data_IF_206686803095
#
_entry.id   IF_206686803095
#
_cell.length_a   1.000
_cell.length_b   1.000
_cell.length_c   1.000
_cell.angle_alpha   90.00
_cell.angle_beta   90.00
_cell.angle_gamma   90.00
#
_symmetry.space_group_name_H-M   'P 1'
#
loop_
_entity.id
_entity.type
_entity.pdbx_description
1 polymer ?
#
# COMPACT_ATOMS: atom_id res chain seq x y z
N UNK A 1 -8.59 17.82 48.53
CA UNK A 1 -8.80 16.54 48.23
C UNK A 1 -9.16 16.67 46.56
N UNK A 2 -9.78 17.51 46.07
CA UNK A 2 -9.73 18.01 44.39
C UNK A 2 -8.89 18.14 43.94
N UNK A 3 -6.96 18.37 43.55
CA UNK A 3 -5.84 18.44 43.43
C UNK A 3 -5.95 16.82 42.92
N UNK A 4 -5.47 15.70 43.73
CA UNK A 4 -5.30 14.83 43.68
C UNK A 4 -6.10 13.48 42.70
N UNK A 5 -7.12 13.77 42.61
CA UNK A 5 -7.71 13.18 41.60
C UNK A 5 -7.73 13.58 40.13
N UNK A 6 -7.26 14.82 40.21
CA UNK A 6 -7.38 15.58 38.74
C UNK A 6 -5.77 15.16 38.21
N UNK A 7 -4.88 14.99 38.79
CA UNK A 7 -3.32 14.10 38.35
C UNK A 7 -3.56 12.92 38.36
N UNK A 8 -4.18 12.28 39.36
CA UNK A 8 -4.36 10.60 39.06
C UNK A 8 -5.34 10.31 37.49
N UNK A 9 -6.19 11.37 37.90
CA UNK A 9 -7.18 11.53 36.04
C UNK A 9 -6.12 11.43 34.65
N UNK A 10 -5.26 12.22 34.70
CA UNK A 10 -4.29 12.48 33.69
C UNK A 10 -3.52 11.41 33.47
N UNK A 11 -2.96 10.97 34.61
CA UNK A 11 -2.04 10.13 34.61
C UNK A 11 -2.60 8.73 33.88
N UNK A 12 -3.81 8.14 34.29
CA UNK A 12 -4.75 7.51 33.77
C UNK A 12 -5.04 7.16 32.26
N UNK A 13 -5.63 8.79 31.92
CA UNK A 13 -5.28 9.33 30.15
C UNK A 13 -4.51 9.07 29.34
N UNK A 14 -3.45 9.21 30.00
CA UNK A 14 -1.90 9.10 29.51
C UNK A 14 -1.43 8.02 29.49
N UNK A 15 -1.13 6.94 30.79
CA UNK A 15 -0.73 5.53 30.56
C UNK A 15 -1.70 4.76 29.97
N UNK A 16 -3.30 4.80 29.71
CA UNK A 16 -4.12 3.77 29.09
C UNK A 16 -3.93 3.38 27.75
N UNK A 17 -4.06 4.95 26.90
CA UNK A 17 -3.40 4.61 25.43
C UNK A 17 -2.10 4.44 24.97
N UNK A 18 -0.89 4.78 26.18
CA UNK A 18 0.26 4.08 26.02
C UNK A 18 0.45 2.59 25.85
N UNK A 19 0.09 1.82 26.89
CA UNK A 19 -0.03 0.27 27.27
C UNK A 19 -0.87 -0.31 26.14
N UNK A 20 -1.89 0.60 25.61
CA UNK A 20 -2.59 0.04 24.47
C UNK A 20 -1.83 0.10 23.10
N UNK A 21 -1.02 1.23 22.87
CA UNK A 21 -0.03 1.16 22.04
C UNK A 21 0.86 -0.15 21.98
N UNK A 22 1.31 -0.17 23.45
CA UNK A 22 2.36 -0.68 23.66
C UNK A 22 1.71 -2.21 23.13
N UNK A 23 0.73 -2.74 23.78
CA UNK A 23 -0.44 -3.73 22.93
C UNK A 23 -0.48 -4.07 21.43
N UNK A 24 -0.62 -3.12 20.77
CA UNK A 24 -1.07 -2.95 19.21
C UNK A 24 0.84 -3.58 18.66
N UNK A 25 1.57 -2.32 18.99
CA UNK A 25 2.87 -2.87 18.37
C UNK A 25 3.87 -4.25 18.48
N UNK A 26 2.93 -4.72 19.71
CA UNK A 26 3.74 -6.28 20.15
C UNK A 26 2.82 -6.94 19.06
N UNK A 27 1.51 -6.80 18.98
CA UNK A 27 0.67 -7.45 18.22
C UNK A 27 0.85 -7.40 16.35
N UNK A 28 1.36 -5.95 16.10
CA UNK A 28 2.03 -5.88 14.77
C UNK A 28 2.89 -6.52 14.90
N UNK A 29 3.69 -6.49 15.29
CA UNK A 29 5.49 -7.18 15.08
C UNK A 29 4.92 -8.77 15.38
N UNK A 30 3.92 -9.57 15.72
CA UNK A 30 3.72 -10.68 16.11
C UNK A 30 2.83 -11.10 15.04
N UNK A 31 2.22 -9.65 14.20
CA UNK A 31 1.80 -10.09 12.83
C UNK A 31 2.55 -10.29 11.83
N UNK A 32 3.54 -9.32 11.30
CA UNK A 32 4.19 -9.13 11.04
C UNK A 32 5.48 -10.70 10.80
N UNK A 33 6.06 -11.35 11.95
CA UNK A 33 6.52 -12.59 12.23
C UNK A 33 5.86 -13.45 11.61
N UNK A 34 5.22 -13.54 11.88
CA UNK A 34 3.66 -14.91 11.55
C UNK A 34 3.39 -15.26 9.90
N UNK A 35 3.46 -13.93 9.45
CA UNK A 35 3.37 -13.27 8.10
C UNK A 35 4.93 -13.56 7.23
N UNK A 36 5.85 -13.20 7.65
CA UNK A 36 6.85 -13.72 7.08
C UNK A 36 7.61 -15.30 7.20
N UNK A 37 6.72 -15.70 8.19
CA UNK A 37 7.09 -17.66 8.29
C UNK A 37 6.32 -17.55 7.25
N UNK A 38 5.33 -17.43 7.31
CA UNK A 38 4.14 -17.90 6.09
C UNK A 38 4.76 -17.80 4.36
N UNK A 39 4.88 -16.65 4.18
CA UNK A 39 5.97 -16.32 3.03
C UNK A 39 7.05 -17.24 2.95
N UNK A 40 8.09 -17.63 3.99
CA UNK A 40 8.62 -18.49 4.17
C UNK A 40 8.51 -19.82 3.61
N UNK A 41 7.69 -20.03 4.42
CA UNK A 41 6.90 -21.35 4.01
C UNK A 41 6.70 -21.45 2.21
N UNK A 42 5.39 -21.05 1.83
CA UNK A 42 5.08 -20.53 0.77
C UNK A 42 5.95 -20.04 -0.41
N UNK A 43 7.06 -19.76 0.04
CA UNK A 43 8.61 -19.34 -0.79
C UNK A 43 9.14 -20.42 -1.46
N UNK A 44 9.44 -21.79 -1.10
CA UNK A 44 9.48 -22.78 -1.96
C UNK A 44 8.37 -23.58 -2.86
N UNK A 45 7.30 -23.37 -2.15
CA UNK A 45 5.97 -24.32 -3.26
C UNK A 45 6.12 -23.50 -4.72
N UNK A 46 5.83 -21.93 -4.17
CA UNK A 46 5.60 -20.94 -4.98
C UNK A 46 6.90 -21.16 -6.51
N UNK A 47 8.28 -21.23 -5.68
CA UNK A 47 9.30 -21.21 -6.54
C UNK A 47 9.28 -22.72 -7.40
N UNK A 48 8.86 -24.04 -6.56
CA UNK A 48 8.86 -25.01 -7.50
C UNK A 48 7.94 -25.16 -8.54
N UNK A 49 6.49 -24.41 -8.59
CA UNK A 49 5.56 -24.16 -9.67
C UNK A 49 6.18 -23.20 -10.30
N UNK A 50 7.29 -22.59 -9.91
CA UNK A 50 8.10 -21.49 -10.94
C UNK A 50 8.95 -21.93 -12.14
N UNK A 51 9.17 -23.29 -11.52
CA UNK A 51 10.26 -24.02 -12.04
C UNK A 51 10.16 -24.87 -13.27
N UNK A 52 8.62 -25.25 -13.29
CA UNK A 52 8.07 -25.07 -14.50
C UNK A 52 8.20 -24.00 -15.54
N UNK A 53 8.88 -23.99 -16.21
CA UNK A 53 9.12 -22.84 -17.10
C UNK A 53 7.70 -22.87 -18.17
N UNK A 54 6.56 -22.56 -17.70
CA UNK A 54 5.23 -22.55 -18.28
C UNK A 54 5.78 -21.15 -19.74
N UNK A 55 5.09 -21.42 -20.78
CA UNK A 55 5.36 -20.59 -22.39
C UNK A 55 4.47 -19.39 -21.93
N UNK A 56 4.47 -18.36 -22.35
CA UNK A 56 3.70 -17.37 -22.13
C UNK A 56 1.81 -17.58 -22.17
N UNK A 57 1.60 -18.80 -23.52
CA UNK A 57 0.55 -19.10 -23.84
C UNK A 57 0.02 -19.82 -22.57
N UNK A 58 0.94 -20.90 -22.55
CA UNK A 58 0.85 -21.95 -21.34
C UNK A 58 0.35 -20.72 -19.69
N UNK A 59 1.04 -20.04 -19.83
CA UNK A 59 0.61 -19.28 -18.08
C UNK A 59 -1.27 -18.85 -18.62
N UNK A 60 -0.77 -17.74 -19.85
CA UNK A 60 -2.15 -17.17 -19.91
C UNK A 60 -3.69 -18.43 -20.33
N UNK A 61 -3.17 -19.92 -20.45
CA UNK A 61 -4.15 -20.30 -20.89
C UNK A 61 -4.66 -21.15 -19.34
N UNK A 62 -3.56 -21.16 -18.37
CA UNK A 62 -3.84 -21.99 -16.78
C UNK A 62 -4.44 -20.72 -16.35
N UNK A 63 -4.52 -19.59 -16.71
CA UNK A 63 -5.75 -18.60 -16.00
C UNK A 63 -7.34 -18.90 -16.34
N UNK A 64 -7.14 -19.60 -17.18
CA UNK A 64 -8.57 -19.44 -17.65
C UNK A 64 -9.87 -18.18 -18.34
N UNK A 65 -8.62 -17.30 -18.65
CA UNK A 65 -9.38 -16.02 -19.27
C UNK A 65 -8.37 -16.15 -20.86
N UNK A 66 -9.11 -14.77 -21.54
CA UNK A 66 -8.55 -14.49 -22.78
C UNK A 66 -7.67 -13.58 -22.41
N UNK A 67 -6.51 -13.05 -22.98
CA UNK A 67 -5.30 -12.39 -23.05
C UNK A 67 -6.61 -10.71 -23.13
N UNK A 68 -6.95 -10.85 -23.98
CA UNK A 68 -7.77 -9.11 -23.55
C UNK A 68 -8.61 -9.00 -22.58
N UNK A 69 -9.32 -9.89 -22.13
CA UNK A 69 -10.07 -9.68 -20.79
C UNK A 69 -9.20 -9.73 -19.39
N UNK A 70 -7.78 -9.94 -19.33
CA UNK A 70 -7.24 -10.04 -18.88
C UNK A 70 -6.52 -8.68 -18.94
N UNK A 71 -5.86 -8.32 -19.76
CA UNK A 71 -5.88 -6.42 -19.90
C UNK A 71 -6.79 -6.01 -19.37
N UNK A 72 -8.37 -5.88 -20.19
CA UNK A 72 -8.94 -5.10 -19.70
C UNK A 72 -9.23 -4.82 -17.75
N UNK A 73 -9.32 -6.21 -17.10
CA UNK A 73 -9.10 -6.07 -16.05
C UNK A 73 -8.17 -5.58 -15.10
N UNK A 74 -6.84 -5.77 -15.69
CA UNK A 74 -5.41 -5.17 -15.19
C UNK A 74 -5.48 -3.93 -15.51
N UNK A 75 -6.38 -2.83 -16.53
CA UNK A 75 -6.53 -1.38 -16.52
C UNK A 75 -7.45 -1.05 -15.72
N UNK A 76 -8.72 -1.59 -15.80
CA UNK A 76 -9.82 -0.72 -14.60
C UNK A 76 -9.07 -1.38 -13.18
N UNK A 77 -8.74 -2.58 -12.96
CA UNK A 77 -7.75 -1.91 -11.18
C UNK A 77 -6.89 -1.12 -11.45
N UNK A 78 -6.00 -1.01 -12.18
CA UNK A 78 -4.54 -0.17 -12.41
C UNK A 78 -5.93 1.23 -11.59
N UNK A 79 -6.43 1.27 -12.89
CA UNK A 79 -7.48 2.79 -12.53
C UNK A 79 -8.10 3.25 -11.08
N UNK A 80 -8.38 2.12 -10.65
CA UNK A 80 -9.05 2.12 -9.52
C UNK A 80 -8.03 2.48 -8.04
N UNK A 81 -7.19 1.84 -8.30
CA UNK A 81 -5.67 1.68 -7.31
C UNK A 81 -5.15 3.33 -7.48
N UNK A 82 -4.78 3.61 -8.58
CA UNK A 82 -4.21 5.14 -8.78
C UNK A 82 -5.48 5.94 -8.69
N UNK A 83 -6.89 5.86 -8.80
CA UNK A 83 -7.90 7.26 -8.16
C UNK A 83 -7.41 7.14 -6.90
N UNK A 84 -7.88 5.71 -6.04
CA UNK A 84 -7.68 5.84 -4.71
C UNK A 84 -6.51 6.52 -3.95
N UNK A 85 -5.40 6.19 -4.78
CA UNK A 85 -4.19 6.84 -4.23
C UNK A 85 -3.70 8.00 -4.78
N UNK A 86 -4.69 8.47 -5.45
CA UNK A 86 -4.87 10.40 -5.72
C UNK A 86 -5.35 11.06 -4.65
N UNK A 87 -6.62 10.50 -4.29
CA UNK A 87 -7.18 10.70 -3.18
C UNK A 87 -6.55 10.59 -2.12
N UNK A 88 -5.90 9.40 -1.50
CA UNK A 88 -5.36 9.21 -0.34
C UNK A 88 -4.45 10.65 -0.40
N UNK A 89 -3.29 11.08 -1.78
CA UNK A 89 -2.44 11.95 -1.51
C UNK A 89 -3.14 13.55 -1.20
N UNK A 90 -3.73 13.47 -2.02
CA UNK A 90 -4.94 14.58 -1.85
C UNK A 90 -5.35 14.94 -0.32
N UNK A 91 -5.82 14.13 0.44
CA UNK A 91 -6.12 14.00 1.95
C UNK A 91 -5.00 14.64 2.90
N UNK A 92 -3.60 13.92 2.15
CA UNK A 92 -2.52 14.24 2.93
C UNK A 92 -2.02 15.93 2.94
N UNK A 93 -2.05 15.82 1.54
CA UNK A 93 -1.92 17.90 1.19
C UNK A 93 -2.72 18.46 1.71
N UNK A 94 -4.09 18.22 2.05
CA UNK A 94 -5.17 18.90 2.82
C UNK A 94 -4.91 19.34 4.10
N UNK A 95 -4.77 18.39 4.95
CA UNK A 95 -4.44 18.17 6.30
C UNK A 95 -3.87 19.41 6.87
N UNK A 96 -2.26 19.58 6.40
CA UNK A 96 -1.88 20.82 7.22
C UNK A 96 -2.39 21.61 7.03
N UNK A 97 -2.98 22.37 5.68
CA UNK A 97 -4.26 23.69 5.49
C UNK A 97 -5.37 23.62 6.36
N UNK A 98 -6.42 22.70 6.16
CA UNK A 98 -6.95 22.62 7.41
C UNK A 98 -7.30 22.59 8.75
N UNK A 99 -5.67 22.09 9.52
CA UNK A 99 -5.59 21.87 10.75
C UNK A 99 -5.02 23.63 11.13
N UNK A 100 -4.30 23.91 10.35
CA UNK A 100 -3.79 26.09 10.35
C UNK A 100 -4.87 26.62 10.19
N UNK A 101 -5.90 25.74 9.71
CA UNK A 101 -7.02 27.56 9.60
C UNK A 101 -8.31 27.20 10.94
N UNK A 102 -8.01 25.62 11.13
CA UNK A 102 -9.11 25.73 12.45
C UNK A 102 -8.51 25.90 13.17
N UNK A 103 -7.44 25.92 14.22
CA UNK A 103 -7.05 26.16 15.62
C UNK A 103 -5.67 26.60 15.48
N UNK A 104 -5.74 28.04 16.67
CA UNK A 104 -4.27 28.61 17.06
C UNK A 104 -2.83 27.56 17.07
N UNK A 105 -2.07 28.29 16.74
CA UNK A 105 -0.67 27.33 16.66
C UNK A 105 -0.15 27.48 18.10
N UNK A 106 -0.55 26.42 18.96
CA UNK A 106 -0.27 25.93 20.58
C UNK A 106 -0.72 24.73 20.85
N UNK A 107 -1.34 23.81 20.15
CA UNK A 107 -1.29 22.40 20.56
C UNK A 107 -0.67 21.28 20.16
N UNK A 108 0.66 21.71 20.67
CA UNK A 108 1.66 20.26 20.41
C UNK A 108 1.18 18.94 20.41
N UNK A 109 0.05 18.46 21.25
CA UNK A 109 -0.70 17.49 20.86
C UNK A 109 -1.43 17.35 19.40
N UNK A 110 -1.83 18.52 18.66
CA UNK A 110 -2.14 18.33 17.60
C UNK A 110 -1.62 18.49 16.49
N UNK A 111 -0.36 19.02 16.74
CA UNK A 111 0.70 18.49 15.76
C UNK A 111 0.96 17.23 15.40
N UNK A 112 1.21 16.37 16.65
CA UNK A 112 1.84 15.15 16.90
C UNK A 112 0.44 14.02 15.90
N UNK A 113 -0.84 14.15 16.71
CA UNK A 113 -1.91 13.56 15.88
C UNK A 113 -2.09 14.25 14.59
N UNK A 114 -1.75 15.21 13.63
CA UNK A 114 -1.63 15.63 12.74
C UNK A 114 -0.18 14.72 11.81
N UNK A 115 0.70 14.73 11.85
CA UNK A 115 1.88 14.12 11.53
C UNK A 115 1.60 12.96 11.68
N UNK A 116 1.08 11.65 12.86
CA UNK A 116 0.64 10.39 13.03
C UNK A 116 -0.69 10.09 11.98
N UNK A 117 -1.39 10.68 11.51
CA UNK A 117 -2.28 10.73 11.13
C UNK A 117 -1.67 10.44 8.80
N UNK A 118 -0.91 11.77 9.11
CA UNK A 118 -0.21 12.30 7.66
C UNK A 118 0.40 11.08 7.64
N UNK A 119 1.24 9.98 8.75
CA UNK A 119 2.30 9.29 7.84
C UNK A 119 1.99 8.02 8.17
N UNK A 120 0.54 8.03 8.41
CA UNK A 120 -0.74 6.35 7.94
C UNK A 120 -1.05 6.34 6.83
N UNK A 121 -1.75 7.89 6.46
CA UNK A 121 -2.39 7.83 5.34
C UNK A 121 -1.18 7.95 3.96
N UNK A 122 -0.33 8.07 4.73
CA UNK A 122 1.12 8.63 3.15
C UNK A 122 1.18 6.63 3.31
N UNK A 123 1.44 5.49 4.28
CA UNK A 123 1.58 4.42 4.18
C UNK A 123 0.65 4.00 3.45
N UNK A 124 -0.53 4.00 3.46
CA UNK A 124 -1.58 3.63 2.89
C UNK A 124 -1.39 4.02 1.63
N UNK A 125 -1.13 5.13 0.94
CA UNK A 125 -1.12 5.90 -0.39
C UNK A 125 0.24 4.97 -0.86
N UNK A 126 1.18 4.77 -0.44
CA UNK A 126 2.16 4.08 -0.87
C UNK A 126 1.81 2.69 -0.90
N UNK A 127 0.72 1.67 -0.39
CA UNK A 127 0.38 0.14 -0.85
C UNK A 127 -0.76 0.62 -2.14
N UNK A 128 -1.58 1.54 -2.48
CA UNK A 128 -2.19 1.41 -3.23
C UNK A 128 -1.52 1.62 -4.55
N UNK A 129 -0.30 2.39 -4.31
CA UNK A 129 0.90 2.83 -5.49
C UNK A 129 1.29 2.04 -6.16
N UNK A 130 1.43 0.60 -4.91
CA UNK A 130 2.27 -0.56 -5.07
C UNK A 130 1.41 -2.06 -5.98
N UNK A 131 0.28 -1.33 -5.16
CA UNK A 131 -1.18 -2.34 -6.14
C UNK A 131 -1.46 -1.68 -7.57
N UNK A 132 -1.08 -0.27 -7.74
CA UNK A 132 -0.90 0.08 -9.51
C UNK A 132 0.09 -0.38 -10.29
N UNK A 133 1.35 -0.23 -9.47
CA UNK A 133 2.39 -0.60 -10.21
C UNK A 133 2.39 -2.25 -10.55
N UNK A 134 1.78 -3.12 -9.47
CA UNK A 134 1.89 -4.51 -10.16
C UNK A 134 0.98 -4.84 -10.66
N UNK A 135 -0.32 -4.08 -10.93
CA UNK A 135 -1.19 -4.05 -12.29
C UNK A 135 -0.34 -3.52 -13.42
N UNK A 136 0.66 -2.76 -13.34
CA UNK A 136 1.22 -1.87 -14.51
C UNK A 136 2.21 -2.96 -15.43
N UNK A 137 3.15 -3.67 -14.68
CA UNK A 137 3.90 -4.90 -14.55
C UNK A 137 3.21 -5.85 -15.16
N UNK A 138 2.22 -6.31 -14.77
CA UNK A 138 1.32 -7.59 -15.53
C UNK A 138 0.94 -7.16 -16.69
N UNK A 139 0.42 -5.47 -16.86
CA UNK A 139 -0.12 -5.12 -18.39
C UNK A 139 1.24 -4.99 -19.30
N UNK A 140 2.36 -4.98 -18.51
CA UNK A 140 3.36 -5.05 -19.80
C UNK A 140 3.92 -6.39 -19.92
N UNK A 141 4.14 -7.07 -19.07
CA UNK A 141 4.25 -8.84 -19.32
C UNK A 141 2.99 -9.31 -20.27
N UNK A 142 1.75 -8.86 -20.30
CA UNK A 142 0.71 -9.04 -21.52
C UNK A 142 0.44 -8.39 -22.98
N UNK A 143 1.79 -7.16 -22.73
CA UNK A 143 1.76 -6.36 -24.11
C UNK A 143 2.97 -7.17 -24.89
N UNK A 144 4.32 -7.30 -23.97
CA UNK A 144 5.34 -8.07 -24.34
C UNK A 144 5.32 -9.50 -24.64
N UNK A 145 4.12 -10.03 -24.07
CA UNK A 145 4.30 -11.75 -24.36
C UNK A 145 5.19 -12.44 -23.61
N UNK A 146 5.71 -11.82 -22.96
CA UNK A 146 6.90 -12.29 -21.84
C UNK A 146 6.41 -12.67 -20.48
N UNK A 147 6.92 -13.52 -19.68
CA UNK A 147 6.87 -13.45 -18.43
C UNK A 147 8.70 -12.80 -17.95
N UNK A 148 8.63 -11.56 -18.68
CA UNK A 148 9.53 -10.85 -18.26
C UNK A 148 9.48 -10.52 -16.62
N UNK A 149 10.85 -10.19 -15.87
CA UNK A 149 10.99 -9.84 -14.86
C UNK A 149 10.90 -8.54 -14.47
N UNK A 150 11.03 -8.08 -13.19
CA UNK A 150 10.55 -6.49 -12.42
C UNK A 150 11.48 -6.15 -13.10
N UNK A 151 12.58 -6.38 -12.90
CA UNK A 151 13.86 -5.46 -13.19
C UNK A 151 13.80 -5.19 -14.23
N UNK A 152 13.29 -5.97 -15.62
CA UNK A 152 13.70 -5.84 -17.28
C UNK A 152 12.63 -4.78 -17.75
N UNK A 153 11.65 -4.58 -16.59
CA UNK A 153 10.31 -3.83 -16.87
C UNK A 153 10.95 -2.12 -16.52
N UNK A 154 11.59 -2.53 -14.94
CA UNK A 154 12.01 -0.72 -14.92
C UNK A 154 13.06 -0.84 -15.92
N UNK A 155 14.34 -1.32 -15.89
CA UNK A 155 15.00 -1.26 -17.04
C UNK A 155 14.49 -0.29 -18.29
N UNK A 156 13.42 -0.38 -18.68
CA UNK A 156 12.83 0.65 -19.67
C UNK A 156 12.83 1.68 -19.38
N UNK A 157 12.44 2.34 -18.11
CA UNK A 157 12.68 3.82 -18.00
C UNK A 157 10.97 4.60 -18.76
N UNK A 158 10.30 3.98 -18.89
CA UNK A 158 9.27 4.80 -19.12
C UNK A 158 8.63 4.07 -18.30
N UNK A 159 8.31 3.12 -17.28
CA UNK A 159 7.15 2.66 -16.44
C UNK A 159 6.73 3.59 -15.51
N UNK A 160 7.42 5.10 -15.24
CA UNK A 160 6.59 5.84 -14.57
C UNK A 160 5.36 6.83 -15.45
N UNK A 161 6.64 6.87 -16.63
CA UNK A 161 4.90 7.45 -17.35
C UNK A 161 3.98 6.80 -17.53
N UNK A 162 3.84 5.49 -17.81
CA UNK A 162 2.88 4.29 -18.02
C UNK A 162 2.36 4.24 -16.97
N UNK A 163 2.67 4.39 -15.72
CA UNK A 163 1.66 3.92 -14.84
C UNK A 163 0.70 5.41 -14.58
N UNK A 164 1.27 6.34 -14.41
CA UNK A 164 0.59 7.67 -14.87
C UNK A 164 -0.37 7.83 -16.00
N UNK A 165 -0.28 6.60 -16.98
CA UNK A 165 -0.70 6.76 -18.25
C UNK A 165 -2.65 5.86 -18.04
N UNK A 166 -3.37 7.10 -18.57
CA UNK A 166 -4.57 6.36 -18.40
C UNK A 166 -5.18 5.72 -19.66
N UNK A 167 -4.06 5.87 -20.75
CA UNK A 167 -5.08 5.50 -22.02
C UNK A 167 -4.50 3.81 -22.30
N UNK A 168 -4.88 2.98 -22.77
CA UNK A 168 -4.67 1.45 -22.84
C UNK A 168 -3.63 1.61 -23.93
N UNK A 169 -2.32 0.87 -23.87
CA UNK A 169 -1.38 0.55 -24.79
C UNK A 169 -2.18 -0.47 -25.40
N UNK A 170 -3.36 0.18 -26.80
CA UNK A 170 -3.68 -0.98 -28.00
C UNK A 170 -3.07 0.30 -29.18
#
# INVERSE_FOLDING_TARGET
MKKIGKKAWFAANLILPLWEAGRMVNAARYAAEKNAERFRRLWPEAAQREKEILTFDEAVAASGHSRESLMRRFLLAKRIWLAMFIVAVSIVILLPVGTLLAAPPGSGVLLMRMFSLMFMISAFAGMLFVCAMQNQFHLWQLLSQELGSFTQWRATGTWLKELFSWRAPF
#
